data_IF_200648627465
#
_entry.id   IF_200648627465
#
_cell.length_a   1.000
_cell.length_b   1.000
_cell.length_c   1.000
_cell.angle_alpha   90.00
_cell.angle_beta   90.00
_cell.angle_gamma   90.00
#
_symmetry.space_group_name_H-M   'P 1'
#
loop_
_entity.id
_entity.type
_entity.pdbx_description
1 polymer ?
#
# COMPACT_ATOMS: atom_id res chain seq x y z
N UNK A 1 53.33 43.96 -17.64
CA UNK A 1 52.22 45.49 -16.86
C UNK A 1 50.72 45.34 -17.27
N UNK A 2 49.84 45.80 -16.20
CA UNK A 2 48.77 45.80 -16.00
C UNK A 2 48.38 44.64 -15.29
N UNK A 3 47.69 44.94 -13.85
CA UNK A 3 47.80 44.51 -12.88
C UNK A 3 46.02 44.75 -13.13
N UNK A 4 44.63 43.57 -12.51
CA UNK A 4 43.93 44.02 -12.06
C UNK A 4 42.75 43.41 -10.87
N UNK A 5 43.26 44.43 -9.53
CA UNK A 5 42.81 43.65 -8.51
C UNK A 5 41.27 43.13 -8.42
N UNK A 6 41.26 42.00 -7.19
CA UNK A 6 39.92 41.41 -7.21
C UNK A 6 38.77 42.31 -6.14
N UNK A 7 37.88 41.60 -6.50
CA UNK A 7 36.61 41.85 -6.05
C UNK A 7 35.79 40.36 -5.47
N UNK A 8 36.41 39.66 -3.87
CA UNK A 8 35.26 38.59 -3.63
C UNK A 8 34.39 39.33 -2.91
N UNK A 9 32.97 38.75 -3.39
CA UNK A 9 31.93 38.86 -3.01
C UNK A 9 31.51 37.59 -2.20
N UNK A 10 30.91 38.03 -0.88
CA UNK A 10 31.00 36.58 0.24
C UNK A 10 29.54 37.02 0.54
N UNK A 11 28.85 36.04 -0.50
CA UNK A 11 27.50 35.93 0.73
C UNK A 11 27.09 34.92 0.66
N UNK A 12 27.17 34.83 2.26
CA UNK A 12 26.87 33.91 3.32
C UNK A 12 25.15 33.96 2.87
N UNK A 13 25.04 32.33 2.59
CA UNK A 13 23.68 32.18 2.07
C UNK A 13 23.32 31.08 4.10
N UNK A 14 22.46 32.19 4.71
CA UNK A 14 21.80 31.66 6.02
C UNK A 14 21.02 30.57 5.90
N UNK A 15 20.92 29.14 6.10
CA UNK A 15 19.97 28.81 6.41
C UNK A 15 18.45 28.91 6.89
N UNK A 16 17.41 29.15 6.44
CA UNK A 16 16.48 29.62 6.41
C UNK A 16 16.26 28.12 8.02
N UNK A 17 15.87 28.12 9.14
CA UNK A 17 15.61 27.19 9.88
C UNK A 17 14.42 27.98 10.63
N UNK A 18 13.15 27.19 9.38
CA UNK A 18 11.78 27.07 10.25
C UNK A 18 11.16 25.30 10.45
N UNK A 19 11.66 25.40 11.21
CA UNK A 19 10.81 23.82 12.02
C UNK A 19 9.67 23.93 12.21
N UNK A 20 8.80 23.67 11.93
CA UNK A 20 7.50 23.37 12.45
C UNK A 20 7.90 22.16 13.81
N UNK A 21 6.82 22.42 14.45
CA UNK A 21 6.43 21.43 15.80
C UNK A 21 6.45 20.39 15.48
N UNK A 22 7.05 18.67 15.62
CA UNK A 22 5.93 17.81 15.46
C UNK A 22 4.76 18.08 16.18
N UNK A 23 3.73 17.29 15.59
CA UNK A 23 2.21 17.47 15.50
C UNK A 23 1.92 16.13 16.70
N UNK A 24 2.01 16.88 18.05
CA UNK A 24 2.17 16.00 19.32
C UNK A 24 0.41 15.34 18.99
N UNK A 25 0.69 14.22 19.23
CA UNK A 25 -0.48 12.93 19.21
C UNK A 25 -1.50 13.29 20.47
N UNK A 26 -2.00 14.21 20.54
CA UNK A 26 -3.01 14.82 21.29
C UNK A 26 -4.22 13.47 21.72
N UNK A 27 -4.48 13.00 22.38
CA UNK A 27 -5.11 12.25 23.06
C UNK A 27 -7.01 12.64 22.85
N UNK A 28 -7.88 12.42 21.66
CA UNK A 28 -8.76 12.68 21.56
C UNK A 28 -9.50 11.84 22.81
N UNK A 29 -10.33 12.87 23.58
CA UNK A 29 -11.34 12.41 25.04
C UNK A 29 -12.31 12.26 23.85
N UNK A 30 -12.60 11.02 23.37
CA UNK A 30 -13.80 10.21 22.73
C UNK A 30 -15.21 10.09 24.28
N UNK A 31 -16.30 11.03 23.91
CA UNK A 31 -17.17 10.93 24.51
C UNK A 31 -18.16 10.38 24.01
N UNK A 32 -18.04 8.92 24.41
CA UNK A 32 -19.09 7.74 24.01
C UNK A 32 -20.33 8.13 24.57
N UNK A 33 -21.51 8.51 23.73
CA UNK A 33 -23.00 8.63 23.97
C UNK A 33 -23.48 7.20 22.83
N UNK A 34 -24.79 6.14 24.09
CA UNK A 34 -25.43 5.37 24.10
C UNK A 34 -25.63 5.65 22.45
N UNK A 35 -25.94 4.67 21.69
CA UNK A 35 -26.18 4.85 20.08
C UNK A 35 -27.96 3.87 20.40
N UNK A 36 -29.16 4.93 19.80
CA UNK A 36 -29.85 4.49 19.35
C UNK A 36 -29.98 2.95 18.45
N UNK A 37 -31.12 2.66 18.51
CA UNK A 37 -31.67 1.77 17.32
C UNK A 37 -31.90 1.79 15.99
N UNK A 38 -31.34 2.20 15.09
CA UNK A 38 -31.88 2.47 13.88
C UNK A 38 -30.84 1.91 12.45
N UNK A 39 -31.31 1.12 11.65
CA UNK A 39 -30.39 0.83 10.60
C UNK A 39 -30.28 1.35 9.07
N UNK A 40 -29.34 2.30 9.41
CA UNK A 40 -28.60 3.04 8.03
C UNK A 40 -27.36 3.09 8.06
N UNK A 41 -26.30 2.29 6.82
CA UNK A 41 -25.21 2.96 6.72
C UNK A 41 -24.82 4.03 8.00
N UNK A 42 -23.70 3.80 8.96
CA UNK A 42 -23.01 4.64 9.52
C UNK A 42 -21.79 5.30 9.06
N UNK A 43 -22.35 6.65 8.69
CA UNK A 43 -20.84 7.39 8.46
C UNK A 43 -20.26 7.49 9.79
N UNK A 44 -18.80 7.00 9.91
CA UNK A 44 -18.00 6.85 10.87
C UNK A 44 -17.51 8.29 10.56
N UNK A 45 -17.16 9.47 10.93
CA UNK A 45 -16.64 10.26 10.65
C UNK A 45 -15.00 10.46 11.38
N UNK A 46 -14.07 9.24 11.44
CA UNK A 46 -13.02 8.73 11.10
C UNK A 46 -11.95 10.44 10.92
N UNK A 47 -11.65 10.94 11.93
CA UNK A 47 -10.57 12.08 11.88
C UNK A 47 -9.34 11.19 10.50
N UNK A 48 -9.29 11.55 9.42
CA UNK A 48 -8.08 11.26 8.95
C UNK A 48 -7.44 12.41 8.92
N UNK A 49 -6.28 11.49 8.86
CA UNK A 49 -5.12 13.19 9.09
C UNK A 49 -3.85 12.61 7.97
N UNK A 50 -3.03 13.31 7.37
CA UNK A 50 -2.08 13.68 6.96
C UNK A 50 -1.09 13.10 8.06
N UNK A 51 -0.21 12.03 7.54
CA UNK A 51 0.78 11.36 8.15
C UNK A 51 2.11 12.03 7.99
N UNK A 52 2.48 11.64 6.76
CA UNK A 52 3.94 12.33 5.73
C UNK A 52 3.29 13.12 4.12
N UNK A 53 3.76 14.19 4.11
CA UNK A 53 3.36 14.75 2.73
C UNK A 53 4.65 14.52 1.72
N UNK A 54 4.62 13.32 0.98
CA UNK A 54 5.78 12.55 0.20
C UNK A 54 5.57 13.39 -0.67
N UNK A 55 4.36 13.95 -1.71
CA UNK A 55 4.48 14.18 -2.61
C UNK A 55 5.12 12.99 -4.00
N UNK A 56 4.44 11.71 -3.76
CA UNK A 56 4.67 10.37 -4.06
C UNK A 56 3.85 10.34 -4.99
N UNK A 57 4.66 9.84 -6.55
CA UNK A 57 3.77 9.61 -7.91
C UNK A 57 2.87 8.94 -7.73
N UNK A 58 3.20 7.60 -7.56
CA UNK A 58 2.59 6.34 -6.88
C UNK A 58 3.05 5.49 -5.72
N UNK A 59 2.64 6.30 -4.48
CA UNK A 59 2.73 5.34 -3.10
C UNK A 59 1.73 4.70 -2.91
N UNK A 60 2.22 2.92 -2.49
CA UNK A 60 1.76 2.24 -2.80
C UNK A 60 2.14 1.23 -1.52
N UNK A 61 1.45 0.01 -1.41
CA UNK A 61 2.37 -1.42 -0.60
C UNK A 61 2.17 -0.65 1.28
N UNK A 62 1.80 -0.22 1.19
CA UNK A 62 1.74 -0.02 3.07
C UNK A 62 2.17 -1.21 4.06
N UNK A 63 3.25 -1.26 4.97
CA UNK A 63 3.11 -2.40 5.57
C UNK A 63 4.04 -2.42 7.00
N UNK A 64 3.17 -2.19 7.89
CA UNK A 64 3.59 -2.30 9.50
C UNK A 64 4.36 -2.93 9.92
N UNK A 65 5.55 -2.80 10.53
CA UNK A 65 6.62 -3.69 10.92
C UNK A 65 6.32 -3.03 12.02
N UNK A 66 5.79 -4.24 12.86
CA UNK A 66 5.55 -4.34 14.48
C UNK A 66 6.32 -4.20 15.57
N UNK A 67 7.87 -5.13 15.55
CA UNK A 67 8.94 -5.05 16.10
C UNK A 67 9.51 -3.38 15.82
N UNK A 68 9.58 -2.83 14.49
CA UNK A 68 10.42 -1.62 14.71
C UNK A 68 9.47 -0.54 14.86
N UNK A 69 8.08 -0.73 15.15
CA UNK A 69 7.32 0.18 15.10
C UNK A 69 7.49 1.23 14.27
N UNK A 70 7.40 1.17 12.09
CA UNK A 70 7.78 2.02 11.25
C UNK A 70 6.32 1.26 10.34
N UNK A 71 6.43 2.44 9.70
CA UNK A 71 5.34 2.23 8.48
C UNK A 71 6.49 1.96 6.96
N UNK A 72 6.39 0.38 6.36
CA UNK A 72 7.31 0.47 5.25
C UNK A 72 6.22 0.70 3.56
N UNK A 73 6.40 1.81 3.19
CA UNK A 73 5.87 1.35 1.83
C UNK A 73 6.76 2.35 0.68
N UNK A 74 5.74 2.29 -0.58
CA UNK A 74 7.11 2.42 -1.83
C UNK A 74 6.44 3.57 -2.75
N UNK A 75 7.10 4.42 -3.38
CA UNK A 75 6.54 5.11 -4.55
C UNK A 75 7.23 4.39 -5.74
N UNK A 76 6.61 4.09 -6.61
CA UNK A 76 6.67 2.91 -7.31
C UNK A 76 7.74 3.62 -8.33
N UNK A 77 6.99 4.91 -8.87
CA UNK A 77 7.09 5.73 -10.11
C UNK A 77 8.63 6.28 -10.04
N UNK A 78 8.60 7.19 -8.46
CA UNK A 78 9.88 7.79 -7.50
C UNK A 78 10.92 6.62 -7.55
N UNK A 79 10.36 4.99 -7.27
CA UNK A 79 11.70 4.30 -7.08
C UNK A 79 12.08 4.28 -5.90
N UNK A 80 11.45 4.43 -4.89
CA UNK A 80 11.88 4.92 -3.44
C UNK A 80 11.35 3.84 -2.32
N UNK A 81 11.52 3.35 -1.88
CA UNK A 81 11.30 2.66 -0.53
C UNK A 81 11.24 3.46 0.55
N UNK A 82 10.12 3.72 1.40
CA UNK A 82 9.89 4.67 2.54
C UNK A 82 10.21 3.97 3.88
N UNK A 83 10.39 4.61 4.51
CA UNK A 83 10.48 3.84 6.28
C UNK A 83 10.15 4.96 7.04
N UNK A 84 8.50 4.91 7.46
CA UNK A 84 7.85 6.07 7.54
C UNK A 84 8.20 6.16 9.80
N UNK A 85 7.76 6.76 10.53
CA UNK A 85 8.01 6.89 11.79
C UNK A 85 6.29 7.97 11.98
N UNK A 86 5.50 6.75 12.73
CA UNK A 86 4.21 7.68 12.23
C UNK A 86 3.99 7.97 13.47
N UNK A 87 4.82 8.39 14.97
CA UNK A 87 5.05 8.87 15.89
C UNK A 87 5.61 10.74 15.59
N UNK A 88 6.94 10.63 15.35
CA UNK A 88 7.50 11.42 14.92
C UNK A 88 7.34 11.75 13.26
N UNK A 89 7.07 11.57 12.70
CA UNK A 89 6.92 11.78 11.17
C UNK A 89 7.99 11.82 10.56
N UNK A 90 8.92 11.38 10.77
CA UNK A 90 10.31 11.30 10.51
C UNK A 90 10.26 10.05 9.17
N UNK A 91 10.58 10.64 8.45
CA UNK A 91 10.86 9.72 7.38
C UNK A 91 12.38 9.40 6.84
N UNK A 92 12.40 7.90 6.63
CA UNK A 92 14.26 7.50 6.13
C UNK A 92 13.79 6.77 4.55
N UNK A 93 14.77 7.10 3.75
CA UNK A 93 14.26 6.99 1.92
C UNK A 93 15.31 5.53 1.74
N UNK A 94 15.36 4.94 0.75
CA UNK A 94 15.81 4.13 0.24
C UNK A 94 15.63 3.84 -1.39
N UNK A 95 16.52 5.36 -2.46
CA UNK A 95 16.14 4.83 -4.04
C UNK A 95 16.57 3.93 -4.73
N UNK A 96 16.31 3.29 -5.67
CA UNK A 96 16.29 2.09 -6.76
C UNK A 96 17.08 2.35 -7.92
N UNK A 97 17.32 2.01 -8.40
CA UNK A 97 17.50 1.81 -9.69
C UNK A 97 16.06 1.59 -10.92
N UNK A 98 15.08 0.44 -10.51
CA UNK A 98 14.09 0.41 -10.77
C UNK A 98 13.07 0.29 -10.16
N UNK A 99 11.92 0.49 -10.73
CA UNK A 99 10.29 0.88 -10.26
C UNK A 99 10.65 -1.07 -9.36
N UNK A 100 9.84 -0.48 -7.81
CA UNK A 100 9.07 -1.18 -6.95
C UNK A 100 7.90 -1.35 -6.78
N UNK A 101 7.26 -2.14 -6.92
CA UNK A 101 5.84 -2.42 -7.00
C UNK A 101 5.37 -2.71 -5.41
N UNK A 102 6.02 -3.76 -4.68
CA UNK A 102 5.68 -3.86 -3.62
C UNK A 102 6.75 -4.21 -2.34
N UNK A 103 6.94 -4.44 -1.09
CA UNK A 103 7.57 -4.53 -0.17
C UNK A 103 6.72 -5.25 0.79
N UNK A 104 7.56 -6.30 1.53
CA UNK A 104 7.50 -6.48 2.40
C UNK A 104 8.33 -6.69 3.74
N UNK A 105 8.47 -6.67 4.96
CA UNK A 105 9.27 -7.59 6.01
C UNK A 105 9.76 -9.00 5.90
N UNK A 106 10.88 -9.37 5.94
CA UNK A 106 11.57 -10.76 6.10
C UNK A 106 11.64 -11.36 7.65
N UNK A 107 11.18 -12.40 8.07
CA UNK A 107 10.98 -12.91 9.33
C UNK A 107 12.57 -13.37 9.74
N UNK A 108 13.64 -13.32 8.68
CA UNK A 108 15.37 -13.44 9.02
C UNK A 108 15.64 -11.72 9.24
N UNK A 109 14.90 -10.84 8.70
CA UNK A 109 15.35 -9.50 8.76
C UNK A 109 15.79 -8.98 7.35
N UNK A 110 15.54 -7.78 7.13
CA UNK A 110 15.66 -6.78 6.12
C UNK A 110 14.22 -7.05 5.48
N UNK A 111 14.05 -6.97 3.58
CA UNK A 111 12.80 -6.80 2.99
C UNK A 111 12.80 -7.34 1.61
N UNK A 112 11.42 -8.58 1.34
CA UNK A 112 11.59 -8.77 -0.18
C UNK A 112 11.26 -7.79 -0.76
N UNK A 113 11.24 -7.58 -1.98
CA UNK A 113 10.85 -6.12 -2.75
C UNK A 113 10.21 -7.11 -4.05
N UNK A 114 8.90 -6.81 -4.62
CA UNK A 114 8.70 -6.69 -5.91
C UNK A 114 9.12 -5.97 -6.96
N UNK A 115 10.81 -6.10 -7.72
CA UNK A 115 11.06 -5.06 -8.40
C UNK A 115 9.91 -5.04 -9.84
N UNK A 116 10.58 -4.20 -10.82
CA UNK A 116 10.14 -4.45 -12.47
C UNK A 116 9.64 -5.80 -12.76
N UNK A 117 10.50 -6.41 -12.81
CA UNK A 117 10.10 -8.18 -13.43
C UNK A 117 10.97 -9.34 -12.54
N UNK A 118 11.42 -8.50 -11.26
CA UNK A 118 11.45 -9.70 -10.43
C UNK A 118 11.30 -9.68 -9.66
N UNK A 119 11.43 -10.28 -8.43
CA UNK A 119 11.75 -10.38 -7.32
C UNK A 119 13.21 -10.39 -6.39
N UNK A 120 13.72 -9.53 -4.83
CA UNK A 120 14.81 -8.84 -4.70
C UNK A 120 14.81 -9.33 -2.87
N UNK A 121 15.95 -9.60 -2.50
CA UNK A 121 15.90 -9.57 -0.83
C UNK A 121 16.96 -8.18 -0.65
N UNK A 122 16.24 -7.63 0.28
CA UNK A 122 17.32 -6.48 0.58
C UNK A 122 17.57 -6.97 2.20
N UNK A 123 18.84 -7.25 2.75
CA UNK A 123 19.66 -7.82 3.53
C UNK A 123 19.30 -6.95 4.85
N UNK A 124 19.66 -5.23 4.66
CA UNK A 124 19.42 -4.61 5.75
C UNK A 124 18.89 -2.84 4.98
N UNK A 125 18.52 -1.95 5.99
CA UNK A 125 18.75 -0.54 5.47
C UNK A 125 19.38 -0.23 4.89
N UNK A 126 19.42 0.41 3.62
CA UNK A 126 20.15 0.69 2.52
C UNK A 126 21.32 -0.39 2.05
N UNK A 127 21.37 -1.62 2.08
CA UNK A 127 21.58 -2.54 1.32
C UNK A 127 21.35 -2.37 0.38
N UNK A 128 21.99 -2.98 -1.21
CA UNK A 128 21.67 -3.19 -2.71
C UNK A 128 20.49 -4.44 -2.73
N UNK A 129 19.49 -4.23 -3.51
CA UNK A 129 19.04 -5.33 -3.60
C UNK A 129 19.64 -6.79 -4.17
N UNK A 130 19.17 -7.81 -4.55
CA UNK A 130 19.81 -9.19 -4.08
C UNK A 130 18.56 -10.22 -5.32
N UNK A 131 18.62 -10.19 -6.33
CA UNK A 131 17.78 -11.12 -6.83
C UNK A 131 17.41 -12.22 -6.03
N UNK A 132 16.45 -12.75 -6.01
CA UNK A 132 15.65 -14.14 -5.26
C UNK A 132 14.95 -14.47 -6.16
N UNK A 133 14.71 -15.64 -7.15
CA UNK A 133 14.18 -16.20 -7.93
C UNK A 133 13.80 -16.01 -9.31
N UNK A 134 13.33 -16.68 -10.74
CA UNK A 134 13.60 -15.90 -11.40
C UNK A 134 12.77 -14.73 -11.53
N UNK A 135 13.35 -14.08 -12.66
CA UNK A 135 12.77 -13.10 -13.16
C UNK A 135 11.85 -13.32 -14.76
N UNK A 136 10.50 -13.44 -14.44
CA UNK A 136 9.62 -14.35 -15.17
C UNK A 136 8.99 -13.21 -15.92
N UNK A 137 9.14 -11.94 -15.40
CA UNK A 137 8.61 -10.81 -16.46
C UNK A 137 9.55 -10.00 -17.61
N UNK A 138 11.08 -10.34 -17.07
CA UNK A 138 12.05 -9.65 -17.99
C UNK A 138 11.75 -9.67 -19.70
N UNK A 139 11.02 -11.29 -20.07
CA UNK A 139 10.88 -11.10 -21.94
C UNK A 139 9.31 -10.15 -21.85
N UNK A 140 8.77 -9.81 -20.79
CA UNK A 140 7.20 -9.10 -20.82
C UNK A 140 7.48 -8.03 -20.34
N UNK A 141 8.00 -6.62 -21.30
CA UNK A 141 8.31 -5.26 -21.07
C UNK A 141 6.91 -4.40 -20.92
N UNK A 142 6.15 -4.79 -21.71
CA UNK A 142 4.73 -4.06 -21.21
C UNK A 142 4.56 -4.52 -19.85
N UNK A 143 4.69 -5.55 -18.80
CA UNK A 143 4.51 -5.92 -17.55
C UNK A 143 5.51 -5.32 -16.31
N UNK A 144 5.17 -5.52 -14.98
CA UNK A 144 5.73 -5.22 -13.86
C UNK A 144 4.74 -5.61 -12.93
N UNK A 145 5.79 -5.99 -12.16
CA UNK A 145 4.88 -6.45 -10.58
C UNK A 145 4.44 -5.17 -9.82
N UNK A 146 3.27 -5.15 -9.44
CA UNK A 146 2.18 -3.99 -8.16
C UNK A 146 2.30 -5.11 -7.05
N UNK A 147 0.45 -4.97 -6.80
CA UNK A 147 0.26 -5.29 -5.42
C UNK A 147 1.01 -6.59 -5.34
N UNK A 148 0.93 -6.98 -3.83
CA UNK A 148 1.28 -8.08 -3.36
C UNK A 148 1.43 -8.40 -1.58
N UNK A 149 0.93 -9.34 -1.52
CA UNK A 149 0.61 -9.77 0.31
C UNK A 149 1.60 -11.10 0.64
N UNK A 150 1.85 -10.83 1.79
CA UNK A 150 2.77 -12.57 2.23
C UNK A 150 1.55 -13.44 3.20
N UNK A 151 1.32 -14.39 3.24
CA UNK A 151 0.27 -15.61 3.59
C UNK A 151 1.09 -16.06 5.13
N UNK A 152 0.22 -16.74 5.98
CA UNK A 152 0.20 -17.23 7.19
C UNK A 152 1.63 -18.18 7.02
N UNK A 153 1.88 -18.82 5.74
CA UNK A 153 3.03 -19.88 5.69
C UNK A 153 4.49 -18.65 5.20
N UNK A 154 4.22 -17.93 5.11
CA UNK A 154 5.37 -16.75 4.86
C UNK A 154 5.78 -16.58 3.48
N UNK A 155 4.95 -17.08 2.62
CA UNK A 155 4.78 -17.16 0.90
C UNK A 155 4.30 -15.39 0.11
N UNK A 156 5.49 -14.93 -0.66
CA UNK A 156 4.73 -13.79 -1.03
C UNK A 156 3.68 -14.44 -1.97
N UNK A 157 2.95 -13.46 -2.62
CA UNK A 157 1.69 -13.55 -3.50
C UNK A 157 1.67 -12.06 -3.77
N UNK A 158 2.17 -12.31 -5.36
CA UNK A 158 2.36 -10.83 -5.98
C UNK A 158 1.98 -11.02 -7.54
N UNK A 159 1.19 -9.68 -7.85
CA UNK A 159 0.45 -9.99 -9.17
C UNK A 159 1.33 -8.54 -10.10
N UNK A 160 1.02 -9.66 -11.37
CA UNK A 160 1.84 -8.03 -12.28
C UNK A 160 0.38 -6.88 -12.68
N UNK A 161 1.00 -6.22 -13.63
CA UNK A 161 -0.23 -5.28 -14.11
C UNK A 161 0.63 -5.17 -15.82
N UNK A 162 -0.40 -4.97 -16.66
CA UNK A 162 -0.44 -4.64 -18.07
C UNK A 162 -0.23 -3.17 -18.39
N UNK A 163 0.98 -2.19 -19.37
CA UNK A 163 1.06 -0.76 -19.06
C UNK A 163 0.07 -0.09 -19.67
N UNK A 164 -1.01 -0.71 -20.57
CA UNK A 164 -1.75 -0.31 -21.51
C UNK A 164 -3.13 -0.44 -20.49
N UNK A 165 -3.27 -1.09 -19.64
CA UNK A 165 -4.54 -2.03 -18.79
C UNK A 165 -5.83 -2.31 -19.74
N UNK A 166 -5.72 -2.43 -20.83
CA UNK A 166 -6.80 -3.22 -21.62
C UNK A 166 -6.57 -4.35 -21.98
N UNK A 167 -5.27 -5.25 -21.91
CA UNK A 167 -5.38 -6.84 -22.73
C UNK A 167 -5.18 -7.22 -20.91
N UNK A 168 -5.58 -8.06 -21.28
CA UNK A 168 -6.09 -9.21 -19.41
C UNK A 168 -4.55 -10.12 -19.51
N UNK A 169 -3.17 -9.81 -19.67
CA UNK A 169 -2.26 -10.47 -19.62
C UNK A 169 -1.65 -10.70 -18.74
N UNK A 170 -1.61 -9.91 -17.87
CA UNK A 170 -1.45 -10.11 -16.23
C UNK A 170 -1.23 -10.99 -15.46
N UNK A 171 -0.70 -11.78 -14.79
CA UNK A 171 -0.68 -13.09 -13.50
C UNK A 171 -0.48 -12.65 -12.51
N UNK A 172 -1.20 -12.86 -11.38
CA UNK A 172 -0.55 -13.49 -9.86
C UNK A 172 0.45 -14.60 -9.74
N UNK A 173 1.09 -14.55 -9.17
CA UNK A 173 2.46 -15.39 -8.76
C UNK A 173 2.66 -15.76 -7.41
N UNK A 174 2.59 -16.77 -7.13
CA UNK A 174 3.90 -17.39 -5.52
C UNK A 174 5.27 -17.17 -5.56
N UNK A 175 5.60 -16.35 -4.77
CA UNK A 175 7.07 -16.73 -4.18
C UNK A 175 7.25 -17.48 -2.82
N UNK A 176 7.91 -18.76 -2.89
CA UNK A 176 8.34 -19.54 -2.34
C UNK A 176 9.29 -19.36 -1.40
N UNK A 177 9.42 -19.21 0.24
CA UNK A 177 10.78 -19.02 1.01
C UNK A 177 12.09 -19.55 0.49
N UNK A 178 12.22 -20.89 -0.86
CA UNK A 178 13.19 -21.49 -1.17
C UNK A 178 13.36 -20.28 -2.57
N UNK A 179 12.93 -19.15 -2.82
CA UNK A 179 12.69 -18.70 -3.92
C UNK A 179 12.40 -19.40 -5.44
N UNK A 180 11.46 -20.80 -5.51
CA UNK A 180 10.68 -20.87 -6.32
C UNK A 180 9.41 -20.08 -6.86
N UNK A 181 9.08 -19.92 -7.65
CA UNK A 181 8.22 -18.52 -8.29
C UNK A 181 6.73 -19.06 -9.11
N UNK A 182 5.65 -19.72 -8.91
CA UNK A 182 4.60 -20.29 -9.47
C UNK A 182 3.78 -18.96 -9.71
N UNK A 183 3.00 -19.44 -10.75
CA UNK A 183 1.80 -18.88 -11.24
C UNK A 183 0.80 -19.44 -11.02
N UNK A 184 0.08 -18.53 -10.21
CA UNK A 184 -1.01 -18.92 -9.77
C UNK A 184 -2.74 -18.73 -10.63
N UNK A 185 -2.52 -17.56 -11.40
CA UNK A 185 -3.91 -17.39 -12.62
C UNK A 185 -3.55 -16.29 -13.34
N UNK A 186 -3.65 -16.88 -14.12
CA UNK A 186 -3.56 -15.30 -15.12
C UNK A 186 -4.86 -14.65 -15.88
N UNK A 187 -4.88 -13.96 -16.62
CA UNK A 187 -5.84 -13.33 -17.33
C UNK A 187 -6.31 -12.18 -16.48
N UNK A 188 -5.68 -11.29 -16.30
CA UNK A 188 -5.37 -9.82 -15.61
C UNK A 188 -5.13 -8.92 -15.97
N UNK A 189 -5.45 -7.93 -15.88
CA UNK A 189 -5.49 -6.70 -16.20
C UNK A 189 -4.38 -5.66 -15.42
N UNK A 190 -4.82 -5.39 -14.08
CA UNK A 190 -4.13 -4.65 -13.30
C UNK A 190 -4.57 -5.62 -12.06
N UNK A 191 -3.78 -6.35 -11.37
CA UNK A 191 -3.31 -7.14 -10.16
C UNK A 191 -3.02 -6.06 -8.46
N UNK A 192 -4.55 -6.00 -8.02
CA UNK A 192 -4.51 -5.62 -6.49
C UNK A 192 -5.45 -6.42 -5.67
N UNK A 193 -5.48 -5.57 -4.95
CA UNK A 193 -6.00 -6.00 -3.58
C UNK A 193 -5.75 -7.65 -2.90
N UNK A 194 -4.47 -7.77 -2.44
CA UNK A 194 -4.15 -8.76 -2.66
C UNK A 194 -4.62 -9.40 -0.80
N UNK A 195 -5.19 -10.09 -0.54
CA UNK A 195 -5.06 -10.28 1.03
C UNK A 195 -5.92 -11.64 1.36
N UNK A 196 -5.87 -11.97 2.86
CA UNK A 196 -6.48 -12.61 3.79
C UNK A 196 -6.90 -12.99 4.49
N UNK A 197 -8.08 -13.66 4.69
CA UNK A 197 -8.88 -14.07 6.29
C UNK A 197 -8.35 -14.42 7.14
N UNK A 198 -8.79 -13.62 8.73
CA UNK A 198 -7.66 -14.41 9.70
C UNK A 198 -7.32 -15.57 10.07
N UNK A 199 -7.98 -16.70 9.28
CA UNK A 199 -8.11 -18.11 9.04
C UNK A 199 -6.70 -18.47 8.43
N UNK A 200 -6.88 -17.57 7.56
CA UNK A 200 -5.91 -18.29 6.22
C UNK A 200 -6.45 -19.04 5.34
N UNK A 201 -7.99 -18.91 5.37
CA UNK A 201 -8.68 -20.10 4.30
C UNK A 201 -9.65 -19.25 3.70
N UNK A 202 -9.15 -17.98 3.12
CA UNK A 202 -9.59 -17.16 2.03
C UNK A 202 -9.05 -16.31 1.46
N UNK A 203 -8.75 -16.08 0.18
CA UNK A 203 -8.08 -15.14 -0.53
C UNK A 203 -8.71 -14.49 -1.07
N UNK A 204 -8.73 -12.74 -1.27
CA UNK A 204 -9.27 -12.04 -1.87
C UNK A 204 -8.21 -11.26 -2.80
N UNK A 205 -9.03 -11.03 -4.10
CA UNK A 205 -8.30 -10.23 -5.31
C UNK A 205 -9.15 -9.10 -5.43
N UNK A 206 -8.22 -8.24 -6.54
CA UNK A 206 -8.77 -7.44 -7.04
C UNK A 206 -8.06 -7.36 -8.61
N UNK A 207 -9.04 -6.88 -9.86
CA UNK A 207 -8.81 -6.45 -10.96
C UNK A 207 -9.32 -5.24 -11.14
N UNK A 208 -8.31 -4.35 -10.82
CA UNK A 208 -9.13 -2.77 -10.96
C UNK A 208 -9.76 -2.32 -12.39
N UNK A 209 -9.54 -2.26 -13.16
CA UNK A 209 -10.19 -2.07 -14.16
C UNK A 209 -11.66 -2.98 -14.33
N UNK A 210 -11.58 -4.35 -14.03
CA UNK A 210 -12.71 -4.86 -13.89
C UNK A 210 -13.61 -4.19 -12.91
N UNK A 211 -13.56 -3.09 -12.56
CA UNK A 211 -14.30 -2.90 -10.34
C UNK A 211 -14.48 -4.33 -9.78
N UNK A 212 -14.20 -5.10 -9.82
CA UNK A 212 -14.41 -6.62 -9.29
C UNK A 212 -13.12 -6.97 -8.19
N UNK A 213 -13.63 -7.41 -6.88
CA UNK A 213 -12.88 -8.21 -5.76
C UNK A 213 -13.41 -9.60 -5.98
N UNK A 214 -13.03 -10.55 -6.31
CA UNK A 214 -13.09 -12.14 -5.83
C UNK A 214 -12.44 -12.15 -4.83
N UNK A 215 -13.21 -13.46 -3.98
CA UNK A 215 -12.80 -14.62 -3.63
C UNK A 215 -12.32 -15.70 -3.74
N UNK A 216 -11.62 -16.60 -2.79
CA UNK A 216 -11.21 -18.17 -3.52
C UNK A 216 -11.02 -18.42 -2.50
N UNK A 217 -11.40 -19.50 -2.10
CA UNK A 217 -11.21 -20.69 -0.99
C UNK A 217 -9.98 -20.83 -1.28
N UNK A 218 -9.09 -21.29 0.13
CA UNK A 218 -7.75 -21.52 0.16
C UNK A 218 -7.11 -22.89 0.82
N UNK A 219 -6.09 -23.72 0.95
CA UNK A 219 -5.68 -24.24 1.34
C UNK A 219 -4.79 -23.86 2.13
N UNK A 220 -4.43 -23.47 3.77
CA UNK A 220 -3.47 -22.50 4.35
C UNK A 220 -2.03 -23.29 4.00
N UNK A 221 -1.82 -24.65 4.14
CA UNK A 221 -0.56 -25.69 3.73
C UNK A 221 -0.22 -25.29 2.59
N UNK A 222 -0.82 -25.59 1.51
CA UNK A 222 -0.30 -25.67 0.50
C UNK A 222 -0.46 -24.51 -0.75
N UNK A 223 -0.81 -23.52 0.02
CA UNK A 223 -1.86 -22.11 -0.73
C UNK A 223 -2.31 -22.83 -2.43
N UNK A 224 -3.21 -23.62 -2.18
CA UNK A 224 -3.98 -24.39 -3.63
C UNK A 224 -5.19 -23.12 -3.33
N UNK A 225 -5.09 -22.54 -4.66
CA UNK A 225 -6.78 -22.10 -4.34
C UNK A 225 -8.43 -22.45 -5.14
N UNK A 226 -9.09 -22.93 -4.59
CA UNK A 226 -10.18 -23.28 -5.49
C UNK A 226 -10.77 -22.29 -6.57
N UNK A 227 -12.02 -22.40 -6.95
CA UNK A 227 -12.91 -21.61 -7.53
C UNK A 227 -13.21 -20.20 -7.15
N UNK A 228 -12.60 -19.41 -7.83
CA UNK A 228 -12.98 -17.63 -7.73
C UNK A 228 -14.42 -17.21 -8.09
N UNK A 229 -15.04 -16.80 -6.68
CA UNK A 229 -16.29 -16.53 -6.85
C UNK A 229 -15.90 -14.11 -6.94
N UNK A 230 -17.35 -14.11 -7.25
CA UNK A 230 -17.23 -12.70 -7.27
C UNK A 230 -18.02 -12.21 -5.61
N UNK A 231 -16.88 -11.40 -5.13
CA UNK A 231 -17.13 -11.69 -3.29
C UNK A 231 -18.03 -9.79 -3.59
N UNK A 232 -17.04 -8.88 -4.13
CA UNK A 232 -17.78 -7.65 -4.19
C UNK A 232 -17.69 -7.35 -5.91
N UNK A 233 -18.57 -5.93 -6.24
CA UNK A 233 -18.91 -5.48 -7.57
C UNK A 233 -18.94 -4.13 -7.77
N UNK A 234 -17.72 -2.65 -7.75
CA UNK A 234 -18.53 -1.58 -7.70
C UNK A 234 -18.85 -1.40 -9.05
N UNK A 235 -20.20 -0.38 -8.92
CA UNK A 235 -20.74 0.45 -10.17
C UNK A 235 -19.56 1.09 -10.88
N UNK A 236 -19.80 1.77 -12.05
CA UNK A 236 -19.08 2.24 -13.07
C UNK A 236 -19.43 3.81 -12.37
N UNK A 237 -18.26 4.32 -12.04
CA UNK A 237 -17.87 5.60 -12.13
C UNK A 237 -17.65 6.15 -10.39
N UNK A 238 -17.76 5.24 -9.50
CA UNK A 238 -17.80 5.03 -7.73
C UNK A 238 -16.23 4.94 -7.46
N UNK A 239 -14.87 4.76 -7.74
CA UNK A 239 -14.00 4.37 -7.54
C UNK A 239 -14.10 2.75 -8.34
N UNK A 240 -12.48 2.51 -8.33
CA UNK A 240 -12.35 0.96 -8.32
C UNK A 240 -10.99 0.53 -7.67
N UNK A 241 -11.72 -1.05 -7.30
CA UNK A 241 -10.53 -1.19 -5.82
C UNK A 241 -9.64 -1.40 -6.42
N UNK A 242 -8.55 -0.61 -5.47
CA UNK A 242 -6.98 -0.86 -4.92
C UNK A 242 -6.58 -1.69 -4.16
N UNK A 243 -5.56 -1.51 -3.56
CA UNK A 243 -4.64 -2.33 -2.41
C UNK A 243 -6.15 -2.14 -1.97
N UNK A 244 -5.66 -3.55 -0.44
CA UNK A 244 -6.44 -3.82 0.36
C UNK A 244 -5.97 -4.17 1.35
N UNK A 245 -6.62 -4.17 2.76
CA UNK A 245 -6.11 -5.30 3.70
C UNK A 245 -7.48 -5.92 4.71
N UNK A 246 -7.26 -6.82 5.40
CA UNK A 246 -8.52 -7.56 6.53
C UNK A 246 -8.03 -7.09 7.87
N UNK A 247 -9.47 -6.93 8.56
CA UNK A 247 -9.00 -6.65 10.02
C UNK A 247 -9.74 -8.11 10.55
N UNK A 248 -9.67 -7.91 11.75
CA UNK A 248 -9.87 -8.99 12.72
C UNK A 248 -10.69 -9.65 12.84
N UNK A 249 -12.36 -8.62 12.47
CA UNK A 249 -13.33 -9.28 12.40
C UNK A 249 -13.98 -9.91 10.87
N UNK A 250 -12.32 -10.06 10.17
CA UNK A 250 -12.72 -10.50 8.60
C UNK A 250 -13.46 -9.79 7.70
N UNK A 251 -13.40 -8.34 8.25
CA UNK A 251 -14.08 -7.77 7.13
C UNK A 251 -13.22 -6.92 5.90
N UNK A 252 -13.03 -7.08 4.98
CA UNK A 252 -12.27 -6.65 3.93
C UNK A 252 -12.00 -5.02 3.24
N UNK A 253 -11.46 -4.50 3.45
CA UNK A 253 -10.67 -2.82 3.57
C UNK A 253 -10.15 -3.19 2.05
N UNK A 254 -10.56 -1.90 1.08
CA UNK A 254 -10.19 -1.47 0.25
C UNK A 254 -10.02 -0.10 -0.31
N UNK A 255 -9.01 0.28 -0.43
CA UNK A 255 -8.74 1.79 -0.86
C UNK A 255 -9.55 2.05 -2.72
N UNK A 256 -10.48 3.20 -3.22
CA UNK A 256 -10.72 3.23 -4.30
C UNK A 256 -9.98 4.08 -5.32
N UNK A 257 -9.59 3.67 -6.12
CA UNK A 257 -8.32 4.18 -6.96
C UNK A 257 -10.03 5.62 -7.84
N UNK A 258 -9.55 6.20 -7.86
CA UNK A 258 -10.75 7.98 -8.44
C UNK A 258 -11.51 7.60 -7.31
N UNK A 259 -11.60 7.31 -6.18
CA UNK A 259 -12.81 6.68 -5.04
C UNK A 259 -12.95 7.55 -3.99
N UNK A 260 -11.70 8.73 -3.91
CA UNK A 260 -11.80 9.81 -2.82
C UNK A 260 -12.20 9.16 -1.23
N UNK A 261 -11.39 7.56 -1.40
CA UNK A 261 -12.04 6.97 -0.15
C UNK A 261 -11.78 5.71 -0.19
N UNK A 262 -11.61 4.94 1.26
CA UNK A 262 -11.60 3.03 1.26
C UNK A 262 -12.83 3.05 2.10
N UNK A 263 -13.42 1.80 1.78
CA UNK A 263 -14.38 0.87 1.68
C UNK A 263 -14.17 0.28 2.96
N UNK A 264 -15.14 -0.54 3.42
CA UNK A 264 -14.77 -1.54 4.55
C UNK A 264 -16.33 -2.59 4.07
N UNK A 265 -15.84 -3.61 3.76
CA UNK A 265 -16.84 -4.54 2.80
C UNK A 265 -17.10 -5.50 4.59
N UNK A 266 -18.18 -6.48 4.68
CA UNK A 266 -18.34 -7.49 5.83
C UNK A 266 -18.17 -8.82 4.93
N UNK A 267 -17.32 -9.81 6.10
CA UNK A 267 -17.17 -11.12 5.39
C UNK A 267 -18.15 -11.90 4.29
N UNK A 268 -19.87 -11.27 3.82
CA UNK A 268 -20.44 -11.56 2.79
C UNK A 268 -20.27 -10.71 1.44
N UNK A 269 -18.98 -9.63 1.77
CA UNK A 269 -19.19 -8.47 0.35
C UNK A 269 -19.82 -7.53 0.65
N UNK A 270 -20.82 -7.13 1.93
CA UNK A 270 -21.41 -5.47 1.80
C UNK A 270 -20.75 -4.78 2.32
N UNK A 271 -21.16 -3.53 1.53
CA UNK A 271 -20.67 -2.30 2.61
C UNK A 271 -20.78 -1.84 3.66
N UNK A 272 -20.51 -1.86 4.62
CA UNK A 272 -20.68 -1.68 5.81
C UNK A 272 -20.46 -0.37 6.19
N UNK A 273 -18.96 0.23 5.82
CA UNK A 273 -18.10 1.66 6.07
C UNK A 273 -17.69 1.75 5.13
N UNK A 274 -17.35 3.55 5.17
CA UNK A 274 -17.20 4.15 4.59
C UNK A 274 -15.89 5.26 5.39
N UNK A 275 -14.67 5.51 4.60
CA UNK A 275 -13.88 6.50 4.96
C UNK A 275 -13.28 7.90 4.00
N UNK A 276 -13.91 8.82 3.58
CA UNK A 276 -13.76 10.17 2.67
C UNK A 276 -12.14 10.58 3.21
N UNK A 277 -11.70 10.37 1.71
CA UNK A 277 -10.20 10.87 2.25
C UNK A 277 -10.06 12.33 1.31
N UNK A 278 -9.13 13.03 1.38
CA UNK A 278 -8.80 14.57 1.37
C UNK A 278 -7.79 14.44 -0.36
N UNK A 279 -7.85 13.40 -1.10
CA UNK A 279 -7.45 12.71 -2.09
C UNK A 279 -7.86 11.65 -3.29
N UNK A 280 -8.27 12.21 -4.27
CA UNK A 280 -9.07 11.02 -5.61
C UNK A 280 -8.21 10.16 -5.35
N UNK A 281 -7.07 9.63 -5.23
CA UNK A 281 -6.70 8.32 -5.43
C UNK A 281 -5.93 7.71 -4.23
N UNK A 282 -6.42 7.37 -3.39
CA UNK A 282 -6.17 6.58 -2.70
C UNK A 282 -5.86 4.87 -3.18
N UNK A 283 -4.70 4.40 -2.66
CA UNK A 283 -4.09 3.24 -3.17
C UNK A 283 -4.18 2.21 -2.65
N UNK A 284 -3.71 2.54 -1.28
CA UNK A 284 -3.60 0.99 -0.57
C UNK A 284 -3.67 1.64 1.05
N UNK A 285 -4.98 0.45 1.90
CA UNK A 285 -4.89 0.93 3.05
C UNK A 285 -4.00 -0.45 3.67
N UNK A 286 -3.16 -0.38 4.90
CA UNK A 286 -2.27 -1.22 5.85
C UNK A 286 -3.12 -1.01 7.23
N UNK A 287 -2.77 -1.47 8.56
CA UNK A 287 -3.55 -1.57 9.37
C UNK A 287 -1.63 -1.46 10.01
N UNK A 288 -2.05 -0.38 11.76
CA UNK A 288 -0.83 -0.82 12.48
C UNK A 288 -0.78 0.26 13.86
N UNK A 289 0.47 0.62 14.48
CA UNK A 289 0.43 1.18 15.68
C UNK A 289 0.35 0.42 16.68
N UNK A 290 0.53 0.88 18.15
CA UNK A 290 0.77 -0.59 18.89
C UNK A 290 0.02 -1.65 19.31
N UNK A 291 -1.52 -1.01 18.59
CA UNK A 291 -2.87 -1.96 19.06
C UNK A 291 -3.51 -2.05 18.10
N UNK A 292 -3.13 -2.02 16.75
CA UNK A 292 -3.26 -2.06 15.37
C UNK A 292 -4.95 -1.21 15.07
N UNK A 293 -4.85 -0.54 15.23
CA UNK A 293 -6.41 0.34 15.18
C UNK A 293 -5.86 1.65 14.57
N UNK A 294 -5.21 1.45 13.96
CA UNK A 294 -4.50 2.42 13.07
C UNK A 294 -4.41 2.07 11.75
N UNK A 295 -5.04 2.54 10.86
CA UNK A 295 -5.23 2.44 9.09
C UNK A 295 -4.33 3.53 8.93
N UNK A 296 -3.54 3.07 7.88
CA UNK A 296 -2.50 3.98 6.84
C UNK A 296 -2.76 3.73 5.56
N UNK A 297 -3.29 4.99 4.89
CA UNK A 297 -3.48 5.03 3.94
C UNK A 297 -2.55 5.90 2.66
N UNK A 298 -1.96 4.86 1.56
CA UNK A 298 -1.01 5.76 0.85
C UNK A 298 -1.88 6.28 -0.78
N UNK A 299 -1.67 6.82 -0.80
CA UNK A 299 -2.13 8.10 -2.44
C UNK A 299 -1.15 8.09 -3.54
N UNK A 300 -2.29 8.53 -4.77
CA UNK A 300 -0.90 8.81 -5.84
C UNK A 300 -1.60 10.36 -6.35
N UNK A 301 -0.16 10.93 -6.68
CA UNK A 301 -0.39 12.14 -7.08
C UNK A 301 0.10 12.64 -8.61
N UNK A 302 0.31 11.59 -9.14
CA UNK A 302 0.58 11.30 -10.51
C UNK A 302 -0.41 11.47 -11.49
N UNK A 303 -0.33 11.84 -12.89
CA UNK A 303 -1.73 12.40 -13.39
C UNK A 303 -2.55 13.46 -13.35
N UNK A 304 -2.08 14.19 -11.90
CA UNK A 304 -3.34 15.60 -11.65
C UNK A 304 -2.97 16.58 -12.87
N UNK A 305 -4.25 17.61 -13.57
CA UNK A 305 -3.77 18.56 -13.95
C UNK A 305 -3.50 19.54 -12.78
N UNK A 306 -3.13 20.56 -13.32
CA UNK A 306 -2.62 21.72 -12.12
C UNK A 306 -4.10 22.15 -11.10
N UNK A 307 -4.76 22.38 -11.41
CA UNK A 307 -6.39 22.48 -11.36
C UNK A 307 -7.07 21.73 -9.90
N UNK A 308 -6.84 20.19 -10.26
CA UNK A 308 -6.97 18.92 -9.71
C UNK A 308 -5.41 18.78 -8.69
N UNK A 309 -4.80 19.11 -8.70
CA UNK A 309 -3.39 19.11 -7.95
C UNK A 309 -3.73 20.44 -6.51
N UNK A 310 -4.01 21.56 -7.15
CA UNK A 310 -4.16 23.17 -6.23
C UNK A 310 -5.44 22.47 -4.87
N UNK A 311 -6.72 21.52 -5.82
CA UNK A 311 -7.57 21.23 -5.24
C UNK A 311 -7.10 19.87 -3.92
N UNK A 312 -6.21 19.20 -4.51
CA UNK A 312 -5.69 18.05 -3.58
C UNK A 312 -4.45 18.25 -3.62
N UNK A 313 -3.63 19.37 -2.51
CA UNK A 313 -2.45 19.75 -2.36
C UNK A 313 -1.68 18.85 -1.84
N UNK A 314 -2.21 17.32 -0.87
CA UNK A 314 -1.60 16.33 -0.28
C UNK A 314 -1.71 15.06 -1.00
N UNK A 315 -1.91 14.94 -2.08
CA UNK A 315 -2.05 13.99 -3.21
C UNK A 315 -0.07 13.65 -3.55
N UNK A 316 -0.26 12.07 -3.12
CA UNK A 316 0.57 11.53 -2.81
C UNK A 316 1.25 11.55 -1.69
N UNK A 317 0.84 11.59 -0.69
CA UNK A 317 0.55 11.81 0.75
C UNK A 317 0.31 10.36 1.37
N UNK A 318 0.88 10.32 2.67
CA UNK A 318 0.15 9.23 3.66
C UNK A 318 -0.85 9.46 4.42
N UNK A 319 -1.62 8.74 4.33
CA UNK A 319 -2.67 9.29 5.44
C UNK A 319 -2.92 8.40 6.46
N UNK A 320 -3.66 8.97 7.90
CA UNK A 320 -3.93 7.74 8.52
C UNK A 320 -5.55 8.13 9.05
N UNK A 321 -6.11 6.90 10.29
CA UNK A 321 -6.99 7.51 10.92
C UNK A 321 -7.29 6.31 11.84
N UNK A 322 -7.98 6.59 13.07
CA UNK A 322 -8.00 5.31 14.16
C UNK A 322 -9.51 4.66 13.47
N UNK A 323 -9.40 3.49 13.45
CA UNK A 323 -10.80 2.39 13.46
C UNK A 323 -11.12 1.85 14.71
N UNK A 324 -12.53 1.30 14.60
CA UNK A 324 -12.76 0.51 15.75
C UNK A 324 -12.46 -0.54 16.01
N UNK A 325 -11.64 -1.25 15.28
CA UNK A 325 -11.50 -2.88 15.05
C UNK A 325 -9.80 -2.96 14.85
N UNK A 326 -9.29 -3.94 15.53
CA UNK A 326 -7.84 -4.42 15.01
C UNK A 326 -7.47 -4.64 13.83
N UNK A 327 -7.06 -4.42 12.89
CA UNK A 327 -6.11 -5.03 11.56
C UNK A 327 -5.72 -6.13 11.73
N UNK A 328 -5.34 -7.11 11.33
CA UNK A 328 -4.72 -8.37 11.34
C UNK A 328 -2.76 -7.99 11.08
N UNK A 329 -2.41 -8.33 12.12
CA UNK A 329 -0.62 -8.30 12.02
C UNK A 329 -0.30 -9.23 10.54
N UNK A 330 0.17 -8.47 9.60
CA UNK A 330 0.64 -9.10 8.58
C UNK A 330 1.83 -10.18 9.08
N UNK A 331 1.29 -11.17 7.91
CA UNK A 331 3.13 -11.76 8.47
C UNK A 331 4.47 -11.72 7.10
N UNK A 332 5.60 -11.91 8.10
CA UNK A 332 6.36 -11.71 7.20
C UNK A 332 7.18 -12.28 6.19
N UNK A 333 7.66 -12.37 5.18
CA UNK A 333 8.19 -13.20 4.12
C UNK A 333 9.06 -14.09 4.96
N UNK A 334 8.78 -15.87 4.78
CA UNK A 334 9.55 -16.59 5.36
C UNK A 334 11.31 -16.99 4.56
N UNK A 335 11.41 -16.69 3.37
CA UNK A 335 12.76 -16.75 2.73
C UNK A 335 13.95 -15.75 3.16
#
# INVERSE_FOLDING_TARGET
MLTFAGMAINQRCRPRSGRRPPLAWARPRIGLQPLGSGGGARYDTAMVQLLYDAGALLGESPRWSAPEQRLYWVDIEGRIIHRTDPVTGADEVMTLDEQVGCVAPRAGGGLVVAMEDSCALIDNWGAAPRPFGPAVLAEKPEQRFNDGCVDGAGRLWVGSLTSDKAHPTATLYRLDPDGSLSEVFGGLTTSNGAAFSPDGRRFYHADTPTHTIRAFDVDPASGTLGAGRIFHQFPLGNGRPDGAAVDAEGCYWSALWDGWRVVRLSPAGELIQTVELPVQRPTMIAFGGADMQTAFVTSAGKNLSDEERKAQPHAGGVFAFRVGVAGLVQADFAG
#
